data_IF_165000627294
#
_entry.id   IF_165000627294
#
_cell.length_a   1.000
_cell.length_b   1.000
_cell.length_c   1.000
_cell.angle_alpha   90.00
_cell.angle_beta   90.00
_cell.angle_gamma   90.00
#
_symmetry.space_group_name_H-M   'P 1'
#
loop_
_entity.id
_entity.type
_entity.pdbx_description
1 polymer ?
#
# COMPACT_ATOMS: atom_id res chain seq x y z
N UNK A 1 -29.37 10.99 -2.95
CA UNK A 1 -27.86 10.82 -2.32
C UNK A 1 -26.85 10.60 -3.18
N UNK A 2 -25.74 11.13 -3.49
CA UNK A 2 -24.59 10.70 -4.29
C UNK A 2 -24.42 9.42 -4.30
N UNK A 3 -24.12 8.49 -5.72
CA UNK A 3 -23.82 7.03 -5.03
C UNK A 3 -22.15 7.41 -5.02
N UNK A 4 -21.44 6.30 -3.94
CA UNK A 4 -20.57 6.43 -3.61
C UNK A 4 -19.63 6.06 -4.39
N UNK A 5 -18.35 6.25 -4.36
CA UNK A 5 -17.52 5.84 -5.36
C UNK A 5 -16.37 4.67 -5.15
N UNK A 6 -16.31 4.52 -6.12
CA UNK A 6 -15.43 2.85 -6.24
C UNK A 6 -14.51 2.77 -5.32
N UNK A 7 -13.95 3.96 -4.70
CA UNK A 7 -12.58 4.10 -3.51
C UNK A 7 -13.30 4.12 -2.43
N UNK A 8 -14.46 5.00 -2.32
CA UNK A 8 -15.08 4.80 -0.93
C UNK A 8 -15.87 3.48 -0.36
N UNK A 9 -16.42 2.31 -1.59
CA UNK A 9 -16.47 1.49 -1.25
C UNK A 9 -15.63 0.35 -0.75
N UNK A 10 -14.36 0.43 -1.68
CA UNK A 10 -13.02 -0.25 -1.17
C UNK A 10 -13.01 0.00 0.50
N UNK A 11 -12.75 1.17 0.92
CA UNK A 11 -12.21 1.94 2.21
C UNK A 11 -13.18 1.29 3.01
N UNK A 12 -14.64 1.49 2.43
CA UNK A 12 -15.62 0.69 3.56
C UNK A 12 -15.44 -0.83 3.79
N UNK A 13 -15.42 -2.03 2.52
CA UNK A 13 -15.18 -2.83 2.45
C UNK A 13 -13.95 -3.24 3.66
N UNK A 14 -12.89 -2.75 3.63
CA UNK A 14 -12.04 -3.08 4.18
C UNK A 14 -12.34 -2.98 5.94
N UNK A 15 -12.84 -1.72 5.81
CA UNK A 15 -12.97 -1.83 7.47
C UNK A 15 -14.20 -3.09 8.10
N UNK A 16 -15.08 -3.32 7.16
CA UNK A 16 -16.12 -4.32 7.25
C UNK A 16 -15.35 -5.60 7.81
N UNK A 17 -13.92 -5.86 6.56
CA UNK A 17 -13.48 -7.30 6.90
C UNK A 17 -12.41 -7.14 7.69
N UNK A 18 -11.82 -6.20 8.38
CA UNK A 18 -11.36 -5.84 9.73
C UNK A 18 -12.37 -6.18 10.87
N UNK A 19 -13.24 -5.86 10.88
CA UNK A 19 -14.98 -6.32 11.77
C UNK A 19 -15.16 -7.76 11.28
N UNK A 20 -14.94 -7.80 10.21
CA UNK A 20 -15.46 -9.81 10.43
C UNK A 20 -14.41 -10.29 10.65
N UNK A 21 -13.40 -10.16 11.00
CA UNK A 21 -11.92 -10.77 11.66
C UNK A 21 -12.29 -9.96 13.42
N UNK A 22 -13.01 -9.59 13.49
CA UNK A 22 -12.79 -8.94 14.97
C UNK A 22 -11.45 -7.98 15.01
N UNK A 23 -11.07 -7.58 14.39
CA UNK A 23 -9.57 -6.88 14.74
C UNK A 23 -10.43 -5.53 14.82
N UNK A 24 -11.41 -4.56 14.34
CA UNK A 24 -11.17 -3.21 14.14
C UNK A 24 -11.56 -2.40 15.73
N UNK A 25 -11.52 -1.95 15.69
CA UNK A 25 -11.04 -1.11 16.84
C UNK A 25 -11.61 0.23 17.11
N UNK A 26 -12.10 0.78 17.96
CA UNK A 26 -13.68 1.66 18.17
C UNK A 26 -12.07 3.11 18.63
N UNK A 27 -12.41 4.11 18.76
CA UNK A 27 -12.15 5.64 19.27
C UNK A 27 -10.68 6.18 18.97
N UNK A 28 -9.76 7.32 19.63
CA UNK A 28 -8.83 7.52 18.70
C UNK A 28 -7.92 6.27 19.27
N UNK A 29 -7.44 6.09 18.27
CA UNK A 29 -5.99 5.25 18.06
C UNK A 29 -6.84 3.80 18.93
N UNK A 30 -8.01 3.62 18.42
CA UNK A 30 -7.99 2.59 18.75
C UNK A 30 -8.39 1.96 20.34
N UNK A 31 -8.36 3.29 21.03
CA UNK A 31 -8.27 3.28 23.10
C UNK A 31 -9.97 2.37 23.37
N UNK A 32 -10.61 2.59 22.44
CA UNK A 32 -12.22 2.31 22.48
C UNK A 32 -12.35 0.98 22.66
N UNK A 33 -10.91 -0.06 22.33
CA UNK A 33 -11.58 -1.35 22.64
C UNK A 33 -12.15 -1.74 20.94
N UNK A 34 -12.28 -3.19 20.77
CA UNK A 34 -12.76 -4.29 19.92
C UNK A 34 -13.99 -3.31 19.56
N UNK A 35 -14.37 -3.53 18.41
CA UNK A 35 -15.74 -3.37 18.14
C UNK A 35 -17.09 -4.45 17.96
N UNK A 36 -18.04 -4.10 18.86
CA UNK A 36 -18.45 -5.31 19.13
C UNK A 36 -20.51 -5.42 17.66
N UNK A 37 -20.22 -4.52 17.74
CA UNK A 37 -21.74 -4.31 16.91
C UNK A 37 -21.29 -3.88 15.29
N UNK A 38 -22.71 -4.20 14.43
CA UNK A 38 -22.03 -4.44 12.76
C UNK A 38 -22.46 -2.92 13.19
N UNK A 39 -23.38 -2.19 13.34
CA UNK A 39 -23.96 -0.77 12.66
C UNK A 39 -22.43 -0.01 13.24
N UNK A 40 -22.05 -0.09 14.71
CA UNK A 40 -20.73 0.79 14.95
C UNK A 40 -19.76 0.43 14.21
N UNK A 41 -19.49 -0.86 13.58
CA UNK A 41 -18.65 -0.81 12.19
C UNK A 41 -19.06 -0.46 10.83
N UNK A 42 -20.31 -0.58 10.58
CA UNK A 42 -20.78 0.39 9.75
C UNK A 42 -20.83 2.13 9.82
N UNK A 43 -21.02 2.79 10.64
CA UNK A 43 -20.33 4.21 11.20
C UNK A 43 -18.65 4.12 11.20
N UNK A 44 -17.99 3.63 11.42
CA UNK A 44 -16.44 3.82 11.38
C UNK A 44 -16.59 3.83 9.68
N UNK A 45 -17.25 2.57 9.18
CA UNK A 45 -16.80 2.44 7.55
C UNK A 45 -17.08 3.76 6.94
N UNK A 46 -18.51 4.23 7.37
CA UNK A 46 -18.75 5.82 6.73
C UNK A 46 -18.07 6.83 6.96
N UNK A 47 -17.38 6.71 8.34
CA UNK A 47 -16.76 7.71 8.58
C UNK A 47 -14.93 7.68 7.77
N UNK A 48 -14.74 6.54 8.00
CA UNK A 48 -13.00 6.57 7.48
C UNK A 48 -13.65 6.14 5.61
N UNK A 49 -14.25 6.36 5.31
CA UNK A 49 -14.68 6.84 3.46
C UNK A 49 -14.92 7.91 3.35
N UNK A 50 -15.35 8.88 4.06
CA UNK A 50 -15.43 10.08 4.12
C UNK A 50 -17.07 10.12 3.14
N UNK A 51 -18.03 9.59 4.03
CA UNK A 51 -19.29 9.35 3.39
C UNK A 51 -20.23 9.24 4.21
N UNK A 52 -19.74 9.91 5.48
CA UNK A 52 -20.83 9.94 6.29
C UNK A 52 -21.88 11.63 6.33
N UNK A 53 -22.67 11.10 6.73
CA UNK A 53 -23.96 12.10 6.32
C UNK A 53 -24.09 13.41 7.59
N UNK A 54 -23.42 13.24 8.61
CA UNK A 54 -23.01 13.82 9.76
C UNK A 54 -21.71 14.54 10.12
N UNK A 55 -21.17 14.76 9.04
CA UNK A 55 -19.74 15.26 9.02
C UNK A 55 -19.85 16.21 7.94
N UNK A 56 -18.61 17.00 7.99
CA UNK A 56 -18.63 18.08 7.10
C UNK A 56 -17.96 17.62 6.05
N UNK A 57 -18.06 18.28 4.32
CA UNK A 57 -17.37 17.37 3.66
C UNK A 57 -15.73 17.82 3.48
N UNK A 58 -15.46 18.92 4.49
CA UNK A 58 -14.08 18.86 4.78
C UNK A 58 -13.41 17.80 5.61
N UNK A 59 -14.33 17.12 6.61
CA UNK A 59 -13.85 16.44 7.64
C UNK A 59 -14.06 15.03 6.96
N UNK A 60 -15.05 15.09 6.11
CA UNK A 60 -14.94 13.60 4.87
C UNK A 60 -14.04 13.37 4.17
N UNK A 61 -13.18 14.60 3.79
CA UNK A 61 -12.18 14.81 2.46
C UNK A 61 -10.75 14.35 3.61
N UNK A 62 -10.79 14.98 4.87
CA UNK A 62 -9.72 14.73 5.52
C UNK A 62 -9.59 13.36 6.07
N UNK A 63 -11.11 12.97 6.50
CA UNK A 63 -10.64 11.35 7.04
C UNK A 63 -10.09 10.17 5.88
N UNK A 64 -11.11 10.62 5.06
CA UNK A 64 -10.76 9.50 3.41
C UNK A 64 -9.08 9.68 3.13
N UNK A 65 -8.54 10.92 2.72
CA UNK A 65 -7.15 11.03 2.98
C UNK A 65 -6.62 10.28 3.72
N UNK A 66 -6.29 10.31 5.25
CA UNK A 66 -6.26 9.49 6.33
C UNK A 66 -5.76 8.44 6.23
N UNK A 67 -7.62 7.81 5.90
CA UNK A 67 -7.38 6.38 5.44
C UNK A 67 -6.50 6.11 4.63
N UNK A 68 -6.37 6.22 3.51
CA UNK A 68 -6.11 5.88 2.07
C UNK A 68 -4.78 6.37 2.45
N UNK A 69 -3.62 7.17 3.17
CA UNK A 69 -2.81 6.86 3.96
C UNK A 69 -1.97 5.79 4.54
N UNK A 70 -3.16 5.52 5.71
CA UNK A 70 -2.62 4.54 6.73
C UNK A 70 -2.52 3.25 5.43
N UNK A 71 -3.81 3.02 4.43
CA UNK A 71 -3.73 1.58 3.55
C UNK A 71 -2.06 1.73 2.77
N UNK A 72 -1.77 3.02 2.31
CA UNK A 72 -0.49 3.07 1.67
C UNK A 72 0.64 2.48 2.20
N UNK A 73 0.59 3.09 3.66
CA UNK A 73 1.38 2.59 4.55
C UNK A 73 1.90 1.46 5.62
N UNK A 74 0.89 0.39 4.73
CA UNK A 74 0.60 -0.62 5.58
C UNK A 74 0.18 -1.08 6.83
N UNK A 75 -0.65 0.05 7.59
CA UNK A 75 -0.95 -0.12 8.91
C UNK A 75 -2.31 -0.85 8.89
N UNK A 76 -3.11 -1.01 8.04
CA UNK A 76 -4.05 -1.93 8.19
C UNK A 76 -4.19 -3.38 8.87
N UNK A 77 -5.28 -3.72 9.91
CA UNK A 77 -5.30 -4.77 9.94
C UNK A 77 -5.59 -6.22 8.89
N UNK A 78 -6.31 -5.77 8.23
CA UNK A 78 -5.91 -6.68 7.05
C UNK A 78 -4.59 -7.03 6.04
N UNK A 79 -4.19 -5.83 6.22
CA UNK A 79 -2.64 -5.93 5.63
C UNK A 79 -1.52 -6.84 6.41
N UNK A 80 -1.80 -6.39 8.06
CA UNK A 80 -0.87 -7.44 8.71
C UNK A 80 -1.29 -8.70 8.30
N UNK A 81 -2.46 -9.41 8.45
CA UNK A 81 -2.70 -10.23 8.64
C UNK A 81 -2.49 -11.30 7.17
N UNK A 82 -3.00 -10.45 5.97
CA UNK A 82 -2.64 -11.04 4.56
C UNK A 82 -0.79 -10.64 4.40
N UNK A 83 -0.35 -9.85 4.88
CA UNK A 83 1.41 -10.06 5.21
C UNK A 83 1.88 -11.04 6.07
N UNK A 84 0.98 -11.44 6.83
CA UNK A 84 1.36 -12.58 7.35
C UNK A 84 1.19 -14.27 7.01
N UNK A 85 0.31 -13.83 6.41
CA UNK A 85 -0.14 -15.30 4.83
C UNK A 85 1.28 -15.04 3.96
N UNK A 86 1.70 -14.16 3.35
CA UNK A 86 2.45 -14.39 2.74
C UNK A 86 4.24 -14.51 3.06
N UNK A 87 3.84 -14.58 4.49
CA UNK A 87 5.46 -14.97 5.10
C UNK A 87 5.73 -16.03 5.10
N UNK A 88 4.64 -17.06 4.59
CA UNK A 88 5.09 -18.46 3.86
C UNK A 88 5.88 -18.47 2.24
N UNK A 89 5.14 -17.80 1.63
CA UNK A 89 5.22 -17.64 -0.03
C UNK A 89 6.49 -16.83 -0.47
N UNK A 90 7.32 -16.45 0.40
CA UNK A 90 8.76 -16.29 0.84
C UNK A 90 9.54 -16.84 0.26
N UNK A 91 9.76 -18.49 -0.41
CA UNK A 91 10.15 -18.68 -1.02
C UNK A 91 10.22 -18.57 -2.38
N UNK A 92 11.75 -17.89 -2.61
CA UNK A 92 11.79 -18.05 -4.36
C UNK A 92 11.00 -16.19 -4.74
N UNK A 93 11.20 -15.11 -5.00
CA UNK A 93 11.22 -13.74 -5.57
C UNK A 93 12.27 -14.37 -6.88
N UNK A 94 11.90 -15.33 -8.07
CA UNK A 94 12.63 -15.46 -8.78
C UNK A 94 12.69 -14.31 -10.28
N UNK A 95 12.32 -13.39 -9.83
CA UNK A 95 12.33 -11.82 -10.53
C UNK A 95 13.56 -10.79 -10.83
N UNK A 96 14.47 -11.37 -11.38
CA UNK A 96 15.22 -10.01 -11.63
C UNK A 96 14.87 -8.91 -12.30
N UNK A 97 15.64 -8.04 -12.30
CA UNK A 97 15.05 -6.24 -12.12
C UNK A 97 14.28 -6.35 -13.69
N UNK A 98 14.18 -7.32 -14.51
CA UNK A 98 14.42 -7.14 -15.68
C UNK A 98 12.47 -7.50 -16.39
N UNK A 99 11.73 -8.01 -15.54
CA UNK A 99 10.43 -8.66 -15.29
C UNK A 99 9.62 -7.28 -14.94
N UNK A 100 9.01 -6.41 -15.43
CA UNK A 100 7.92 -5.58 -15.70
C UNK A 100 6.31 -5.69 -14.99
N UNK A 101 6.88 -5.04 -13.54
CA UNK A 101 5.41 -5.05 -13.09
C UNK A 101 4.52 -4.31 -14.12
N UNK A 102 2.83 -4.69 -14.05
CA UNK A 102 1.66 -4.19 -15.01
C UNK A 102 1.23 -3.18 -14.19
N UNK A 103 1.97 -2.15 -14.46
CA UNK A 103 1.21 -0.88 -14.60
C UNK A 103 2.41 0.53 -14.49
N UNK A 104 2.82 0.56 -15.64
CA UNK A 104 4.56 1.23 -16.44
C UNK A 104 3.46 1.98 -17.42
N UNK A 105 2.21 3.17 -16.54
CA UNK A 105 1.48 4.28 -17.29
C UNK A 105 2.75 5.21 -16.80
N UNK A 106 3.63 5.08 -18.13
CA UNK A 106 4.29 6.36 -18.56
C UNK A 106 5.28 6.28 -19.87
N UNK A 107 4.31 7.07 -20.81
CA UNK A 107 5.65 6.97 -22.16
C UNK A 107 7.09 7.59 -22.29
N UNK A 108 8.16 6.70 -21.33
CA UNK A 108 9.03 7.19 -21.52
C UNK A 108 9.43 7.20 -23.29
N UNK A 109 9.82 8.08 -23.38
CA UNK A 109 10.31 8.15 -25.28
C UNK A 109 11.92 7.77 -24.84
N UNK A 110 11.78 6.66 -25.61
CA UNK A 110 13.59 5.92 -26.05
C UNK A 110 14.53 7.23 -26.98
N UNK A 111 15.20 7.59 -26.40
CA UNK A 111 16.41 7.75 -27.41
C UNK A 111 17.99 7.85 -26.10
N UNK A 112 18.78 7.38 -26.22
CA UNK A 112 19.85 7.37 -25.77
C UNK A 112 20.68 6.35 -25.91
N UNK A 113 21.59 6.87 -26.76
CA UNK A 113 22.49 5.47 -27.88
C UNK A 113 23.57 5.64 -26.76
N UNK A 114 23.86 4.56 -25.95
CA UNK A 114 25.47 4.05 -25.06
C UNK A 114 26.05 3.29 -26.19
N UNK A 115 26.95 4.10 -26.23
CA UNK A 115 28.65 3.68 -27.07
C UNK A 115 29.02 2.37 -26.37
N UNK A 116 29.37 1.47 -26.67
CA UNK A 116 30.46 0.67 -26.31
C UNK A 116 31.75 0.76 -26.85
N UNK A 117 32.88 1.00 -25.46
CA UNK A 117 34.00 0.92 -25.29
C UNK A 117 34.54 -0.33 -24.14
N UNK A 118 34.85 -0.92 -25.23
CA UNK A 118 35.36 -2.80 -24.80
C UNK A 118 37.02 -2.15 -24.58
N UNK A 119 37.36 -2.34 -23.15
CA UNK A 119 38.13 -2.61 -21.86
C UNK A 119 39.23 -4.10 -22.73
N UNK A 120 40.68 -3.46 -22.86
CA UNK A 120 41.75 -4.91 -23.35
C UNK A 120 41.85 -5.40 -21.88
N UNK A 121 42.35 -6.45 -21.74
CA UNK A 121 43.25 -7.56 -20.40
C UNK A 121 44.50 -7.24 -20.69
N UNK A 122 45.03 -7.15 -19.50
CA UNK A 122 46.36 -7.93 -19.45
C UNK A 122 47.68 -7.68 -19.52
N UNK A 123 48.84 -7.41 -18.63
CA UNK A 123 49.68 -8.42 -18.76
C UNK A 123 51.12 -7.51 -18.20
N UNK A 124 51.22 -8.06 -16.67
CA UNK A 124 53.06 -8.79 -16.47
C UNK A 124 53.90 -7.81 -15.97
N UNK A 125 54.28 -7.67 -14.59
CA UNK A 125 55.49 -7.66 -14.05
C UNK A 125 56.70 -6.73 -14.39
N UNK A 126 57.66 -7.03 -13.26
CA UNK A 126 59.03 -6.41 -12.60
C UNK A 126 59.05 -4.95 -12.22
N UNK A 127 59.45 -4.86 -10.66
CA UNK A 127 60.57 -4.80 -9.93
C UNK A 127 61.82 -3.92 -10.49
N UNK A 128 61.67 -2.91 -10.34
CA UNK A 128 63.07 -2.68 -9.81
C UNK A 128 62.91 -1.13 -8.57
N UNK A 129 63.91 -1.13 -7.51
CA UNK A 129 64.43 -0.22 -6.52
C UNK A 129 64.89 0.90 -7.37
N UNK A 130 64.63 2.08 -6.97
CA UNK A 130 65.82 3.10 -6.30
C UNK A 130 65.39 4.50 -5.22
#
# INVERSE_FOLDING_TARGET
MAKTSMSQRKTMGRVMHEYAHGELKSGPRGKGGKVRSRRQAIAIALEEAGASKYESKAKNRRNLARSKAKEATGRTAQQETEGKARVGARGKRESSRAMGGQNAKTNAKTNAKTTTRRSPRRRTARRASR
#
